data_IF_143670292879
#
_entry.id   IF_143670292879
#
_cell.length_a   1.000
_cell.length_b   1.000
_cell.length_c   1.000
_cell.angle_alpha   90.00
_cell.angle_beta   90.00
_cell.angle_gamma   90.00
#
_symmetry.space_group_name_H-M   'P 1'
#
loop_
_entity.id
_entity.type
_entity.pdbx_description
1 polymer ?
#
# COMPACT_ATOMS: atom_id res chain seq x y z
N UNK A 1 -1.13 -15.07 11.80
CA UNK A 1 -2.59 -14.74 11.70
C UNK A 1 -3.54 -15.16 12.99
N UNK A 2 -3.15 -16.61 13.40
CA UNK A 2 -4.25 -17.01 14.57
C UNK A 2 -3.88 -16.03 15.74
N UNK A 3 -2.44 -16.08 16.16
CA UNK A 3 -1.98 -15.48 17.28
C UNK A 3 -2.62 -13.82 17.51
N UNK A 4 -2.64 -13.10 16.49
CA UNK A 4 -2.68 -11.93 16.50
C UNK A 4 -4.50 -12.27 16.62
N UNK A 5 -5.41 -12.84 16.08
CA UNK A 5 -6.79 -12.87 16.60
C UNK A 5 -7.19 -13.23 17.70
N UNK A 6 -6.54 -14.54 18.49
CA UNK A 6 -6.19 -14.79 19.75
C UNK A 6 -6.27 -13.68 20.52
N UNK A 7 -4.67 -12.69 20.33
CA UNK A 7 -4.79 -12.04 21.08
C UNK A 7 -5.81 -10.74 21.47
N UNK A 8 -6.14 -10.49 20.31
CA UNK A 8 -7.32 -9.71 20.14
C UNK A 8 -8.50 -9.89 20.41
N UNK A 9 -9.02 -11.22 20.71
CA UNK A 9 -10.06 -12.15 21.30
C UNK A 9 -9.92 -11.80 22.85
N UNK A 10 -8.81 -11.97 23.23
CA UNK A 10 -8.44 -11.99 25.06
C UNK A 10 -8.70 -10.08 25.13
N UNK A 11 -7.81 -9.16 24.11
CA UNK A 11 -7.51 -7.88 24.73
C UNK A 11 -9.24 -7.43 24.66
N UNK A 12 -9.75 -7.97 23.75
CA UNK A 12 -11.85 -7.34 23.90
C UNK A 12 -12.12 -8.08 25.00
N UNK A 13 -11.66 -9.10 25.01
CA UNK A 13 -12.69 -9.97 26.55
C UNK A 13 -12.60 -9.37 27.79
N UNK A 14 -11.13 -8.33 28.18
CA UNK A 14 -10.63 -7.87 28.95
C UNK A 14 -11.46 -6.57 29.15
N UNK A 15 -11.68 -6.21 27.93
CA UNK A 15 -11.78 -4.55 27.46
C UNK A 15 -13.68 -4.58 28.11
N UNK A 16 -14.34 -6.54 27.66
CA UNK A 16 -15.55 -6.44 27.87
C UNK A 16 -15.70 -6.23 29.22
N UNK A 17 -15.29 -7.20 30.47
CA UNK A 17 -15.01 -7.19 31.56
C UNK A 17 -15.10 -6.11 32.46
N UNK A 18 -13.81 -4.96 31.90
CA UNK A 18 -13.64 -3.80 32.64
C UNK A 18 -14.88 -2.79 32.43
N UNK A 19 -15.31 -2.63 31.09
CA UNK A 19 -15.85 -1.51 30.92
C UNK A 19 -17.05 -1.99 29.37
N UNK A 20 -18.22 -2.53 29.57
CA UNK A 20 -19.42 -3.16 28.77
C UNK A 20 -19.90 -2.52 28.13
N UNK A 21 -20.52 -1.30 28.72
CA UNK A 21 -20.98 -0.35 27.91
C UNK A 21 -20.11 0.31 26.49
N UNK A 22 -18.68 0.68 27.64
CA UNK A 22 -17.56 1.16 26.68
C UNK A 22 -17.10 0.37 25.41
N UNK A 23 -16.78 -0.88 25.76
CA UNK A 23 -16.52 -1.60 24.81
C UNK A 23 -17.67 -1.70 23.31
N UNK A 24 -18.56 -1.87 24.18
CA UNK A 24 -20.11 -2.01 23.12
C UNK A 24 -20.14 0.05 22.44
N UNK A 25 -19.91 0.59 22.26
CA UNK A 25 -20.12 2.05 21.94
C UNK A 25 -18.85 1.95 20.94
N UNK A 26 -17.56 1.58 21.33
CA UNK A 26 -16.64 1.22 20.72
C UNK A 26 -16.59 0.66 19.31
N UNK A 27 -17.09 -0.66 19.66
CA UNK A 27 -17.65 -1.78 18.51
C UNK A 27 -18.74 -1.21 17.12
N UNK A 28 -19.60 -0.13 17.93
CA UNK A 28 -20.68 0.33 17.67
C UNK A 28 -20.10 1.14 16.30
N UNK A 29 -18.98 2.07 16.90
CA UNK A 29 -18.38 3.24 16.29
C UNK A 29 -17.07 2.36 15.12
N UNK A 30 -16.65 0.89 15.41
CA UNK A 30 -15.84 0.25 14.78
C UNK A 30 -17.03 0.37 13.47
N UNK A 31 -17.56 -0.55 13.88
CA UNK A 31 -19.19 -1.75 13.18
C UNK A 31 -19.38 0.19 12.20
N UNK A 32 -19.69 1.10 12.45
CA UNK A 32 -20.24 2.31 11.54
C UNK A 32 -19.16 2.94 10.07
N UNK A 33 -17.91 3.05 11.00
CA UNK A 33 -16.84 3.64 10.23
C UNK A 33 -16.18 2.41 9.29
N UNK A 34 -15.95 1.07 9.71
CA UNK A 34 -16.28 -0.34 8.63
C UNK A 34 -17.24 0.11 7.63
N UNK A 35 -18.44 0.11 7.85
CA UNK A 35 -19.70 0.28 6.73
C UNK A 35 -19.32 1.36 6.07
N UNK A 36 -18.99 2.48 6.27
CA UNK A 36 -18.49 3.21 5.61
C UNK A 36 -17.15 3.55 4.15
N UNK A 37 -16.53 3.15 4.55
CA UNK A 37 -15.26 2.56 4.20
C UNK A 37 -15.23 1.22 3.14
N UNK A 38 -15.99 -0.02 3.60
CA UNK A 38 -16.13 -0.98 2.82
C UNK A 38 -17.17 -0.87 1.17
N UNK A 39 -17.99 0.40 1.09
CA UNK A 39 -18.48 -0.01 -0.05
C UNK A 39 -17.19 0.88 -0.79
N UNK A 40 -16.39 1.83 -0.82
CA UNK A 40 -15.43 2.65 -1.72
C UNK A 40 -14.57 1.39 -2.30
N UNK A 41 -14.00 0.66 -0.67
CA UNK A 41 -13.21 -0.35 -0.50
C UNK A 41 -13.22 -1.86 -1.57
N UNK A 42 -14.49 -2.21 -1.86
CA UNK A 42 -15.23 -3.04 -2.47
C UNK A 42 -15.14 -2.74 -3.96
N UNK A 43 -15.71 -1.43 -4.14
CA UNK A 43 -15.80 -0.85 -5.41
C UNK A 43 -14.27 -0.68 -5.98
N UNK A 44 -13.48 -0.11 -5.75
CA UNK A 44 -11.85 -0.51 -5.88
C UNK A 44 -11.78 -1.68 -6.36
N UNK A 45 -11.73 -2.74 -5.39
CA UNK A 45 -11.21 -3.95 -5.42
C UNK A 45 -11.77 -4.93 -7.18
N UNK A 46 -12.87 -4.38 -7.06
CA UNK A 46 -13.88 -4.63 -8.15
C UNK A 46 -12.95 -4.24 -9.45
N UNK A 47 -12.88 -2.74 -9.62
CA UNK A 47 -11.94 -2.11 -10.79
C UNK A 47 -10.71 -2.63 -11.04
N UNK A 48 -10.24 -2.88 -9.50
CA UNK A 48 -8.81 -3.40 -9.72
C UNK A 48 -9.08 -5.15 -10.69
N UNK A 49 -9.82 -5.84 -10.00
CA UNK A 49 -10.15 -7.59 -10.81
C UNK A 49 -10.54 -7.12 -12.12
N UNK A 50 -11.18 -6.03 -12.77
CA UNK A 50 -11.78 -5.99 -13.64
C UNK A 50 -10.56 -5.77 -14.30
N UNK A 51 -10.34 -4.67 -14.06
CA UNK A 51 -8.67 -4.04 -15.11
C UNK A 51 -7.41 -4.58 -15.17
N UNK A 52 -7.17 -6.17 -14.12
CA UNK A 52 -6.39 -6.93 -14.14
C UNK A 52 -6.90 -8.23 -14.91
N UNK A 53 -7.97 -8.18 -14.93
CA UNK A 53 -8.75 -9.36 -15.87
C UNK A 53 -8.71 -8.37 -17.52
N UNK A 54 -8.92 -7.56 -17.88
CA UNK A 54 -8.27 -7.15 -19.23
C UNK A 54 -6.99 -7.01 -19.69
N UNK A 55 -6.21 -7.11 -18.76
CA UNK A 55 -4.84 -6.97 -19.33
C UNK A 55 -4.26 -8.71 -19.41
N UNK A 56 -3.28 -9.03 -20.19
CA UNK A 56 -3.01 -10.26 -20.75
C UNK A 56 -2.06 -10.69 -19.50
N UNK A 57 -2.20 -12.20 -19.44
CA UNK A 57 -1.74 -12.18 -18.43
C UNK A 57 0.10 -12.51 -18.54
N UNK A 58 0.55 -12.81 -19.89
CA UNK A 58 2.09 -12.75 -20.31
C UNK A 58 2.61 -11.07 -19.99
N UNK A 59 1.44 -9.68 -19.85
CA UNK A 59 1.94 -8.57 -20.12
C UNK A 59 2.02 -8.38 -18.40
N UNK A 60 1.27 -9.07 -17.80
CA UNK A 60 1.01 -8.65 -16.43
C UNK A 60 2.20 -9.00 -15.78
N UNK A 61 2.82 -10.42 -16.01
CA UNK A 61 3.94 -11.53 -15.76
C UNK A 61 5.32 -10.68 -16.24
N UNK A 62 5.49 -9.79 -17.20
CA UNK A 62 6.42 -9.12 -18.25
C UNK A 62 6.76 -8.08 -17.43
N UNK A 63 5.73 -7.44 -16.85
CA UNK A 63 5.21 -5.88 -16.17
C UNK A 63 5.94 -6.34 -14.29
N UNK A 64 5.48 -7.15 -14.17
CA UNK A 64 5.33 -7.78 -12.30
C UNK A 64 6.66 -8.49 -12.04
N UNK A 65 7.20 -9.27 -12.98
CA UNK A 65 8.26 -10.52 -12.99
C UNK A 65 9.62 -10.16 -13.59
N UNK A 66 9.03 -9.32 -14.77
CA UNK A 66 10.01 -9.69 -16.37
C UNK A 66 11.38 -9.52 -16.12
N UNK A 67 12.35 -9.77 -17.13
CA UNK A 67 13.55 -10.67 -17.26
C UNK A 67 14.57 -9.37 -17.06
N UNK A 68 13.84 -7.84 -16.37
CA UNK A 68 14.79 -6.70 -16.07
C UNK A 68 13.73 -6.01 -14.87
N UNK A 69 13.84 -6.58 -13.89
CA UNK A 69 14.01 -6.48 -12.66
C UNK A 69 13.51 -4.46 -12.04
N UNK A 70 14.96 -3.99 -12.75
CA UNK A 70 14.94 -3.02 -12.75
C UNK A 70 14.19 -1.98 -13.34
N UNK A 71 13.65 -2.51 -14.66
CA UNK A 71 12.63 -1.90 -15.53
C UNK A 71 11.26 -1.93 -14.82
N UNK A 72 11.11 -3.03 -14.23
CA UNK A 72 9.43 -3.13 -13.00
C UNK A 72 9.59 -2.46 -12.24
N UNK A 73 11.15 -2.00 -10.91
CA UNK A 73 11.13 -1.50 -10.33
C UNK A 73 10.60 0.20 -10.77
N UNK A 74 11.37 0.53 -11.48
CA UNK A 74 11.31 2.15 -12.20
C UNK A 74 9.79 2.26 -12.23
N UNK A 75 9.31 1.29 -13.44
CA UNK A 75 7.78 1.38 -13.62
C UNK A 75 7.26 1.72 -12.25
N UNK A 76 6.77 0.71 -11.15
CA UNK A 76 6.79 1.00 -10.08
C UNK A 76 6.84 2.14 -9.19
N UNK A 77 8.10 2.61 -9.35
CA UNK A 77 8.32 3.76 -8.21
C UNK A 77 7.53 5.03 -9.41
N UNK A 78 7.34 5.07 -10.59
CA UNK A 78 7.35 5.91 -11.23
C UNK A 78 5.45 6.04 -10.81
N UNK A 79 4.69 5.06 -11.40
CA UNK A 79 3.63 4.66 -10.89
C UNK A 79 2.99 5.10 -9.52
N UNK A 80 3.39 4.49 -8.27
CA UNK A 80 3.23 5.00 -7.39
C UNK A 80 3.46 6.40 -6.85
N UNK A 81 4.57 6.96 -7.32
CA UNK A 81 4.76 8.63 -7.08
C UNK A 81 3.89 9.96 -7.50
N UNK A 82 3.02 8.99 -8.75
CA UNK A 82 2.03 10.01 -9.96
C UNK A 82 0.54 9.21 -8.94
N UNK A 83 0.39 8.26 -8.03
CA UNK A 83 -0.68 7.81 -7.94
C UNK A 83 -1.03 8.28 -6.07
N UNK A 84 -2.45 8.32 -5.73
CA UNK A 84 -2.88 8.99 -4.55
C UNK A 84 -4.14 8.39 -4.19
N UNK A 85 -3.57 6.99 -3.32
CA UNK A 85 -4.05 6.12 -2.91
C UNK A 85 -4.59 5.84 -1.66
N UNK A 86 -5.19 5.42 -0.90
CA UNK A 86 -4.93 5.22 0.52
C UNK A 86 -4.39 4.05 0.84
N UNK A 87 -3.88 3.71 2.22
CA UNK A 87 -3.07 2.73 2.62
C UNK A 87 -3.87 1.59 2.89
N UNK A 88 -5.03 1.41 3.12
CA UNK A 88 -6.11 0.35 3.85
C UNK A 88 -6.24 -0.03 1.70
N UNK A 89 -6.27 0.10 1.21
CA UNK A 89 -6.40 0.07 -0.63
C UNK A 89 -5.44 -0.56 -1.17
N UNK A 90 -3.75 0.00 -0.94
CA UNK A 90 -2.49 -0.29 -1.45
C UNK A 90 -2.34 -1.64 -1.35
N UNK A 91 -2.03 -1.88 0.25
CA UNK A 91 -2.07 -2.99 0.87
C UNK A 91 -2.60 -3.84 0.19
N UNK A 92 -3.80 -4.46 0.12
CA UNK A 92 -5.01 -4.94 -0.49
C UNK A 92 -4.24 -5.49 -2.62
N UNK A 93 -4.04 -4.34 -2.94
CA UNK A 93 -3.34 -4.28 -3.99
C UNK A 93 -2.10 -5.19 -4.53
N UNK A 94 -1.52 -4.75 -3.29
CA UNK A 94 0.32 -5.07 -3.23
C UNK A 94 -0.26 -6.86 -3.24
N UNK A 95 -1.14 -7.40 -2.08
CA UNK A 95 -1.07 -8.78 -2.20
C UNK A 95 -1.65 -9.37 -2.92
N UNK A 96 -2.62 -8.94 -4.02
CA UNK A 96 -3.45 -9.60 -5.46
C UNK A 96 -2.06 -9.33 -6.38
N UNK A 97 -1.04 -8.81 -6.49
CA UNK A 97 -0.24 -8.47 -6.76
C UNK A 97 1.16 -9.85 -6.79
N UNK A 98 1.20 -9.72 -5.62
CA UNK A 98 1.94 -10.47 -5.00
C UNK A 98 1.50 -12.44 -5.69
N UNK A 99 0.34 -12.74 -5.45
CA UNK A 99 -0.37 -14.12 -5.47
C UNK A 99 -0.15 -14.02 -6.99
N UNK A 100 0.16 -12.68 -8.13
CA UNK A 100 0.27 -13.02 -9.50
C UNK A 100 1.35 -13.08 -9.82
N UNK A 101 2.65 -13.06 -8.98
CA UNK A 101 4.13 -13.57 -9.28
C UNK A 101 4.96 -11.96 -9.10
N UNK A 102 3.98 -11.17 -8.52
CA UNK A 102 5.64 -10.01 -8.79
C UNK A 102 6.46 -10.18 -7.64
N UNK A 103 7.15 -9.72 -8.01
CA UNK A 103 8.36 -9.29 -7.13
C UNK A 103 8.47 -8.38 -5.87
N UNK A 104 8.85 -8.49 -4.75
CA UNK A 104 8.80 -8.29 -3.63
C UNK A 104 9.48 -7.12 -3.45
N UNK A 105 10.60 -6.75 -4.66
CA UNK A 105 11.14 -5.28 -4.62
C UNK A 105 10.00 -4.50 -5.81
N UNK A 106 9.55 -4.93 -6.43
CA UNK A 106 8.82 -4.23 -7.28
C UNK A 106 7.31 -3.81 -6.22
N UNK A 107 6.77 -4.33 -5.55
CA UNK A 107 5.75 -4.34 -4.57
C UNK A 107 6.47 -3.48 -3.11
N UNK A 108 7.44 -3.51 -3.05
CA UNK A 108 8.04 -2.68 -1.62
C UNK A 108 8.13 -0.92 -2.66
N UNK A 109 8.71 -0.99 -3.71
CA UNK A 109 8.93 0.24 -4.59
C UNK A 109 7.29 0.94 -4.86
N UNK A 110 6.40 0.05 -5.24
CA UNK A 110 5.11 0.56 -5.69
C UNK A 110 4.54 1.60 -4.26
N UNK A 111 4.44 0.81 -3.41
CA UNK A 111 3.73 0.55 -1.71
C UNK A 111 4.53 2.13 -1.41
N UNK A 112 6.19 2.25 -1.31
CA UNK A 112 6.90 2.75 -0.92
C UNK A 112 6.39 4.28 -1.16
N UNK A 113 6.61 4.42 -2.47
CA UNK A 113 6.08 5.91 -3.48
C UNK A 113 4.95 6.24 -3.08
N UNK A 114 3.97 5.52 -3.18
CA UNK A 114 2.32 5.34 -3.04
C UNK A 114 2.43 6.06 -1.76
N UNK A 115 3.18 6.23 -0.89
CA UNK A 115 2.79 6.42 0.20
C UNK A 115 3.71 7.89 0.87
N UNK A 116 4.91 7.59 0.28
CA UNK A 116 6.27 8.83 0.59
C UNK A 116 6.30 9.92 -0.23
N UNK A 117 5.86 9.66 -1.46
CA UNK A 117 6.01 10.60 -2.71
C UNK A 117 4.74 11.37 -3.05
N UNK A 118 4.79 12.76 -2.89
CA UNK A 118 3.44 13.16 -3.10
C UNK A 118 3.63 14.24 -4.67
N UNK A 119 4.50 13.90 -5.85
CA UNK A 119 4.22 14.23 -7.28
C UNK A 119 2.33 15.22 -7.25
N UNK A 120 1.16 14.77 -7.41
CA UNK A 120 0.37 15.09 -7.34
C UNK A 120 -0.36 15.93 -6.17
N UNK A 121 0.59 16.03 -4.63
CA UNK A 121 0.21 16.57 -3.61
C UNK A 121 1.28 17.73 -3.51
N UNK A 122 2.32 17.84 -4.65
CA UNK A 122 3.55 18.74 -4.55
C UNK A 122 1.97 20.59 -4.81
N UNK A 123 1.26 20.94 -5.46
CA UNK A 123 1.07 22.11 -5.27
C UNK A 123 0.60 22.12 -3.91
N UNK A 124 0.09 21.42 -3.32
CA UNK A 124 -0.55 21.33 -1.77
C UNK A 124 0.64 21.76 -1.16
N UNK A 125 1.62 21.01 -1.19
CA UNK A 125 2.90 21.13 0.00
C UNK A 125 3.46 22.07 -0.30
N UNK A 126 4.01 22.56 -1.03
CA UNK A 126 4.54 23.89 -2.19
C UNK A 126 4.16 25.41 -1.30
N UNK A 127 2.42 25.12 -1.04
CA UNK A 127 1.60 25.97 -0.28
C UNK A 127 2.16 26.10 1.09
N UNK A 128 1.77 25.11 1.92
CA UNK A 128 2.21 25.16 3.59
C UNK A 128 3.75 24.78 3.65
N UNK A 129 4.55 24.39 3.04
CA UNK A 129 5.89 23.80 2.88
C UNK A 129 7.10 24.29 2.30
N UNK A 130 6.49 25.78 1.34
CA UNK A 130 7.42 26.30 0.64
C UNK A 130 8.07 24.97 -0.35
N UNK A 131 8.53 26.38 -1.57
CA UNK A 131 9.22 25.09 -2.73
C UNK A 131 10.28 24.53 -2.53
N UNK A 132 11.03 24.91 -1.67
CA UNK A 132 12.55 24.50 -1.51
C UNK A 132 12.32 23.10 -0.86
N UNK A 133 11.42 23.15 0.25
CA UNK A 133 11.36 22.23 1.56
C UNK A 133 10.22 20.74 0.78
N UNK A 134 9.54 21.41 -0.28
CA UNK A 134 8.40 20.31 -0.75
C UNK A 134 9.08 19.47 -1.47
N UNK A 135 10.20 20.37 -2.59
CA UNK A 135 11.09 20.01 -3.43
C UNK A 135 12.27 18.74 -2.62
N UNK A 136 12.72 18.80 -1.80
CA UNK A 136 14.06 18.32 -0.79
C UNK A 136 13.17 16.96 -0.55
N UNK A 137 11.71 17.32 0.59
CA UNK A 137 10.99 16.53 0.65
C UNK A 137 10.33 15.25 0.16
N UNK A 138 10.35 15.57 -1.40
CA UNK A 138 9.39 14.31 -2.37
C UNK A 138 10.97 13.55 -2.89
N UNK A 139 12.22 14.39 -3.25
CA UNK A 139 12.97 14.08 -3.71
C UNK A 139 13.82 12.93 -2.19
N UNK A 140 14.06 12.96 -1.00
CA UNK A 140 14.30 12.21 0.19
C UNK A 140 13.43 11.50 -0.30
N UNK A 141 12.23 11.33 -0.15
CA UNK A 141 11.31 10.49 0.10
C UNK A 141 11.76 9.17 -1.15
N UNK A 142 11.67 10.02 -2.40
CA UNK A 142 12.20 9.13 -3.67
C UNK A 142 13.38 8.03 -3.64
N UNK A 143 14.43 8.80 -2.90
CA UNK A 143 15.40 8.15 -2.89
C UNK A 143 15.34 7.10 -1.77
N UNK A 144 14.75 7.27 -0.93
CA UNK A 144 14.46 6.09 0.40
C UNK A 144 13.21 5.10 -0.35
N UNK A 145 12.58 5.94 -0.92
CA UNK A 145 11.90 4.60 -1.59
C UNK A 145 12.22 3.49 -2.60
N UNK A 146 13.62 4.30 -3.11
CA UNK A 146 14.80 3.44 -4.36
C UNK A 146 15.38 2.76 -3.28
N UNK A 147 15.81 2.75 -2.24
CA UNK A 147 16.96 2.06 -1.53
C UNK A 147 16.21 1.35 -0.62
N UNK A 148 14.63 1.19 -0.05
CA UNK A 148 14.12 0.22 0.44
C UNK A 148 13.66 -0.78 -0.36
N UNK A 149 13.24 -0.69 -1.91
CA UNK A 149 13.14 -1.25 -2.86
C UNK A 149 13.98 -2.04 -3.24
N UNK A 150 15.47 -1.66 -3.14
CA UNK A 150 16.71 -2.50 -3.80
C UNK A 150 16.83 -3.51 -2.11
N UNK A 151 16.75 -2.51 -1.01
CA UNK A 151 17.02 -3.65 0.14
C UNK A 151 16.27 -4.69 0.53
N UNK A 152 14.94 -4.38 -0.49
CA UNK A 152 13.48 -5.46 -0.23
C UNK A 152 14.53 -6.76 -1.32
N UNK A 153 14.70 -6.31 -2.30
CA UNK A 153 15.21 -7.08 -3.33
C UNK A 153 16.39 -8.09 -3.08
N UNK A 154 17.37 -7.55 -2.14
CA UNK A 154 18.18 -8.46 -1.87
C UNK A 154 18.22 -9.13 -0.73
N UNK A 155 17.43 -8.60 0.47
CA UNK A 155 16.49 -9.28 2.05
C UNK A 155 16.00 -10.61 1.27
N UNK A 156 15.30 -10.55 0.27
CA UNK A 156 14.10 -11.73 -0.43
C UNK A 156 15.00 -12.45 -1.57
N UNK A 157 16.05 -12.14 -2.01
CA UNK A 157 17.12 -13.10 -3.08
C UNK A 157 16.44 -12.67 -4.24
N UNK A 158 15.59 -11.51 -4.87
CA UNK A 158 15.62 -11.56 -6.03
C UNK A 158 16.51 -10.04 -6.70
N UNK A 159 17.55 -9.76 -6.34
CA UNK A 159 18.70 -9.50 -6.65
C UNK A 159 19.83 -10.13 -6.66
N UNK A 160 20.90 -10.79 -7.14
CA UNK A 160 22.26 -11.06 -7.01
C UNK A 160 22.88 -10.46 -6.05
#
# INVERSE_FOLDING_TARGET
MLILYMFTGLVLGVSLLASPQKTKSALKIAGRRFSKIAPEFIGMLMLISIALYIIPEPLLVQVLTGDNKWVAMMGAIGLGSVSIMPGFIAFPLCGILLNLGALYMVLSAFSTTLMMVGVATFPLERKYLGTQLALWRNATSFAIAFIVAIATGFLFGELP
#
